data_IF_796103124787
#
_entry.id   IF_796103124787
#
_cell.length_a   1.000
_cell.length_b   1.000
_cell.length_c   1.000
_cell.angle_alpha   90.00
_cell.angle_beta   90.00
_cell.angle_gamma   90.00
#
_symmetry.space_group_name_H-M   'P 1'
#
loop_
_entity.id
_entity.type
_entity.pdbx_description
1 polymer ?
#
# COMPACT_ATOMS: atom_id res chain seq x y z
N UNK A 1 -14.35 -16.41 -1.36
CA UNK A 1 -14.47 -15.44 -2.04
C UNK A 1 -13.30 -14.37 -1.56
N UNK A 2 -12.22 -14.82 -2.74
CA UNK A 2 -10.50 -14.25 -2.64
C UNK A 2 -11.36 -12.91 -2.71
N UNK A 3 -10.72 -11.92 -1.31
CA UNK A 3 -10.19 -10.66 -1.28
C UNK A 3 -9.18 -10.03 -2.33
N UNK A 4 -9.82 -9.57 -3.22
CA UNK A 4 -9.19 -8.89 -4.20
C UNK A 4 -8.68 -7.82 -3.97
N UNK A 5 -7.94 -7.59 -3.41
CA UNK A 5 -6.84 -6.07 -2.81
C UNK A 5 -7.62 -4.91 -4.39
N UNK A 6 -8.49 -4.26 -3.60
CA UNK A 6 -8.86 -3.12 -4.53
C UNK A 6 -7.55 -2.04 -4.39
N UNK A 7 -7.12 -1.82 -6.03
CA UNK A 7 -5.86 -1.26 -6.19
C UNK A 7 -6.48 0.43 -6.02
N UNK A 8 -5.23 1.19 -4.86
CA UNK A 8 -6.13 2.33 -5.23
C UNK A 8 -5.89 3.66 -5.83
N UNK A 9 -6.98 4.24 -6.41
CA UNK A 9 -6.90 5.37 -7.14
C UNK A 9 -6.34 6.44 -6.77
N UNK A 10 -4.97 7.11 -7.12
CA UNK A 10 -4.52 8.16 -6.66
C UNK A 10 -5.21 9.68 -7.12
N UNK A 11 -4.93 10.50 -6.63
CA UNK A 11 -5.70 12.01 -6.88
C UNK A 11 -5.24 12.55 -8.42
N UNK A 12 -4.01 12.11 -9.13
CA UNK A 12 -3.79 12.12 -10.66
C UNK A 12 -4.50 11.26 -11.29
N UNK A 13 -5.69 10.84 -11.50
CA UNK A 13 -6.82 9.80 -11.52
C UNK A 13 -5.78 8.46 -12.23
N UNK A 14 -5.05 8.22 -12.05
CA UNK A 14 -4.11 6.66 -12.04
C UNK A 14 -4.40 5.89 -10.88
N UNK A 15 -4.53 4.38 -11.33
CA UNK A 15 -3.81 3.56 -10.47
C UNK A 15 -2.58 3.47 -9.62
N UNK A 16 -2.47 3.45 -8.40
CA UNK A 16 -1.27 3.45 -7.27
C UNK A 16 -0.55 2.38 -7.27
N UNK A 17 0.77 2.35 -7.54
CA UNK A 17 1.43 1.67 -7.55
C UNK A 17 1.98 1.15 -6.30
N UNK A 18 2.00 -0.04 -5.87
CA UNK A 18 2.22 -1.15 -5.09
C UNK A 18 4.09 -1.07 -4.75
N UNK A 19 4.78 -0.53 -3.74
CA UNK A 19 6.01 -0.63 -3.34
C UNK A 19 5.87 -1.61 -2.26
N UNK A 20 7.38 -1.82 -1.52
CA UNK A 20 7.93 -2.39 -0.35
C UNK A 20 8.58 -1.79 0.44
N UNK A 21 8.97 -0.78 1.61
CA UNK A 21 10.06 -0.45 2.07
C UNK A 21 10.91 -1.24 2.57
N UNK A 22 12.02 -0.83 1.91
CA UNK A 22 13.20 -1.91 2.65
C UNK A 22 13.95 -1.00 3.56
N UNK A 23 13.37 -0.76 4.98
CA UNK A 23 14.17 0.20 6.05
C UNK A 23 14.68 -1.35 6.99
N UNK A 24 15.39 -1.21 7.86
CA UNK A 24 15.53 -1.91 9.09
C UNK A 24 14.73 -1.85 10.10
N UNK A 25 13.66 -0.66 10.27
CA UNK A 25 12.64 -0.18 11.03
C UNK A 25 11.74 -1.21 10.23
N UNK A 26 11.35 -1.27 9.07
CA UNK A 26 9.52 -1.83 8.42
C UNK A 26 10.28 -2.84 7.55
N UNK A 27 10.97 -3.76 7.52
CA UNK A 27 11.37 -4.47 6.45
C UNK A 27 10.04 -5.52 5.90
N UNK A 28 10.01 -5.08 4.20
CA UNK A 28 8.81 -5.68 3.79
C UNK A 28 7.38 -5.32 3.98
N UNK A 29 7.37 -4.06 4.95
CA UNK A 29 6.28 -3.78 4.52
C UNK A 29 5.84 -2.76 3.33
N UNK A 30 4.49 -3.52 2.88
CA UNK A 30 3.85 -2.89 1.52
C UNK A 30 3.07 -1.50 1.53
N UNK A 31 3.12 -0.27 0.39
CA UNK A 31 2.57 0.48 0.40
C UNK A 31 2.36 0.79 -1.06
N UNK A 32 0.70 1.69 -1.61
CA UNK A 32 0.76 2.37 -2.34
C UNK A 32 1.46 3.58 -2.36
N UNK A 33 1.70 4.18 -3.42
CA UNK A 33 2.10 5.11 -4.00
C UNK A 33 1.76 5.65 -5.39
N UNK A 34 1.26 7.18 -5.56
CA UNK A 34 1.21 7.85 -6.93
C UNK A 34 2.18 7.44 -8.00
N UNK A 35 1.94 6.86 -9.27
CA UNK A 35 2.95 6.62 -10.25
C UNK A 35 3.48 7.12 -10.92
N UNK A 36 3.35 8.58 -10.83
CA UNK A 36 3.74 9.58 -11.29
C UNK A 36 4.68 10.79 -10.04
N UNK A 37 5.27 9.72 -8.95
CA UNK A 37 6.03 10.39 -7.90
C UNK A 37 7.33 10.52 -8.66
N UNK A 38 7.83 12.38 -8.01
CA UNK A 38 8.97 12.56 -8.23
C UNK A 38 8.74 13.04 -9.56
N UNK A 39 7.91 13.17 -10.59
CA UNK A 39 7.74 14.16 -11.97
C UNK A 39 7.23 15.42 -11.62
N UNK A 40 6.90 16.10 -12.49
CA UNK A 40 6.45 17.50 -12.61
C UNK A 40 5.75 17.65 -11.99
N UNK A 41 4.58 17.04 -11.76
CA UNK A 41 3.32 16.85 -11.24
C UNK A 41 3.51 16.23 -9.78
N UNK A 42 3.35 17.15 -8.54
CA UNK A 42 3.89 16.47 -7.16
C UNK A 42 2.70 16.06 -6.80
N UNK A 43 2.21 14.86 -6.76
CA UNK A 43 1.03 14.13 -6.57
C UNK A 43 1.24 13.27 -4.98
N UNK A 44 1.19 13.77 -4.06
CA UNK A 44 2.14 12.96 -2.62
C UNK A 44 0.98 11.73 -2.58
N UNK A 45 0.50 10.91 -2.84
CA UNK A 45 -0.65 9.86 -2.80
C UNK A 45 0.33 8.81 -1.85
N UNK A 46 0.13 8.39 -1.17
CA UNK A 46 0.40 7.18 0.26
C UNK A 46 -0.58 6.72 0.67
N UNK A 47 -0.58 5.67 0.49
CA UNK A 47 -1.88 4.40 1.60
C UNK A 47 -0.63 3.26 1.90
N UNK A 48 -1.04 2.30 3.06
CA UNK A 48 -0.90 1.27 3.70
C UNK A 48 -1.32 0.39 2.70
N UNK A 49 -0.58 -0.79 2.40
CA UNK A 49 -1.18 -2.40 1.54
C UNK A 49 -1.31 -3.36 3.29
N UNK A 50 -2.67 -3.05 3.36
CA UNK A 50 -3.44 -3.64 4.53
C UNK A 50 -2.85 -5.14 3.53
N UNK A 51 -2.39 -6.17 3.99
CA UNK A 51 -2.23 -7.61 3.53
C UNK A 51 -3.25 -8.36 4.70
N UNK A 52 -4.14 -8.93 3.66
CA UNK A 52 -5.46 -10.08 4.73
C UNK A 52 -4.93 -10.81 5.61
N UNK A 53 -5.06 -10.33 6.95
CA UNK A 53 -4.85 -10.95 8.23
C UNK A 53 -5.25 -12.21 8.25
N UNK A 54 -3.92 -13.24 8.01
CA UNK A 54 -4.31 -14.60 7.57
C UNK A 54 -5.24 -14.56 8.76
N UNK A 55 -6.32 -15.86 8.52
CA UNK A 55 -7.10 -16.04 9.60
C UNK A 55 -6.35 -16.83 11.06
N UNK A 56 -5.35 -17.19 10.90
CA UNK A 56 -4.18 -17.67 11.80
C UNK A 56 -3.56 -16.25 12.52
N UNK A 57 -3.82 -15.10 12.69
CA UNK A 57 -3.41 -13.96 12.80
C UNK A 57 -4.64 -12.77 13.64
N UNK A 58 -5.63 -13.28 13.50
CA UNK A 58 -6.53 -12.81 14.26
C UNK A 58 -6.59 -13.26 16.11
N UNK A 59 -5.69 -13.72 16.30
CA UNK A 59 -4.80 -13.80 17.90
C UNK A 59 -4.13 -12.77 18.36
N UNK A 60 -4.62 -11.79 19.59
CA UNK A 60 -3.98 -10.82 20.04
C UNK A 60 -4.38 -9.45 19.60
N UNK A 61 -5.15 -8.78 20.05
CA UNK A 61 -5.16 -7.82 20.56
C UNK A 61 -6.62 -7.68 22.40
N UNK A 62 -5.91 -7.96 23.15
CA UNK A 62 -6.88 -8.39 24.51
C UNK A 62 -6.26 -6.64 25.58
#
# INVERSE_FOLDING_TARGET
MKEVHAIPICYCGFSATLRTLWSNSNPGRRFFRCRNYGGRRRFYFFTWFDNPTSPRARVVIV
#
